data_IF_599215447413
#
_entry.id   IF_599215447413
#
_cell.length_a   1.000
_cell.length_b   1.000
_cell.length_c   1.000
_cell.angle_alpha   90.00
_cell.angle_beta   90.00
_cell.angle_gamma   90.00
#
_symmetry.space_group_name_H-M   'P 1'
#
loop_
_entity.id
_entity.type
_entity.pdbx_description
1 polymer ?
#
# COMPACT_ATOMS: atom_id res chain seq x y z
N UNK A 1 0.10 6.12 18.50
CA UNK A 1 2.13 5.38 18.00
C UNK A 1 2.25 4.22 18.78
N UNK A 2 1.81 3.30 19.30
CA UNK A 2 2.15 2.01 19.72
C UNK A 2 1.73 0.93 18.06
N UNK A 3 0.46 1.12 17.54
CA UNK A 3 0.60 0.43 16.44
C UNK A 3 1.59 0.62 15.13
N UNK A 4 2.30 2.05 15.05
CA UNK A 4 3.38 2.16 14.69
C UNK A 4 4.46 1.22 14.69
N UNK A 5 4.73 1.14 16.23
CA UNK A 5 6.00 0.19 16.56
C UNK A 5 5.70 -0.99 16.40
N UNK A 6 4.22 -1.69 16.95
CA UNK A 6 4.27 -2.94 16.24
C UNK A 6 4.07 -3.02 14.58
N UNK A 7 3.76 -2.59 13.99
CA UNK A 7 3.70 -2.62 12.35
C UNK A 7 5.79 -2.86 12.31
N UNK A 8 6.26 -1.88 12.57
CA UNK A 8 8.28 -1.84 12.71
C UNK A 8 8.40 -2.81 13.23
N UNK A 9 8.07 -3.96 14.25
CA UNK A 9 8.28 -4.89 15.21
C UNK A 9 7.89 -5.97 14.31
N UNK A 10 6.66 -6.13 13.73
CA UNK A 10 6.28 -7.38 12.51
C UNK A 10 6.91 -7.43 10.92
N UNK A 11 6.97 -6.19 10.78
CA UNK A 11 7.18 -6.04 9.11
C UNK A 11 8.57 -6.54 8.75
N UNK A 12 9.08 -7.28 7.63
CA UNK A 12 10.51 -7.20 7.87
C UNK A 12 11.17 -6.44 6.66
N UNK A 13 10.84 -5.42 6.72
CA UNK A 13 11.13 -4.49 5.83
C UNK A 13 10.42 -2.95 6.21
N UNK A 14 10.97 -1.83 5.71
CA UNK A 14 10.50 -0.67 6.07
C UNK A 14 9.58 -0.77 4.59
N UNK A 15 8.40 0.07 4.69
CA UNK A 15 7.55 0.70 3.78
C UNK A 15 7.87 1.00 3.09
N UNK A 16 8.57 1.95 2.83
CA UNK A 16 8.96 2.81 1.94
C UNK A 16 7.96 4.29 1.64
N UNK A 17 7.76 3.63 0.61
CA UNK A 17 6.23 4.49 0.01
C UNK A 17 5.02 4.29 0.49
N UNK A 18 4.95 2.93 0.71
CA UNK A 18 3.61 2.55 0.90
C UNK A 18 3.47 3.09 2.57
N UNK A 19 1.63 3.44 2.58
CA UNK A 19 1.35 4.35 3.64
C UNK A 19 1.96 5.82 3.90
N UNK A 20 2.69 6.67 2.81
CA UNK A 20 2.81 7.51 3.07
C UNK A 20 1.86 8.84 1.91
N UNK A 21 2.36 9.78 1.38
CA UNK A 21 1.59 10.46 0.74
C UNK A 21 1.87 11.11 -0.36
N UNK A 22 1.51 11.17 -1.85
CA UNK A 22 1.86 11.51 -3.02
C UNK A 22 0.59 12.84 -3.08
N UNK A 23 0.75 13.57 -4.14
CA UNK A 23 0.25 14.68 -4.42
C UNK A 23 0.90 16.37 -4.55
N UNK A 24 0.46 17.12 -3.85
CA UNK A 24 0.84 18.81 -4.52
C UNK A 24 0.52 19.58 -3.40
N UNK A 25 1.78 20.69 -2.83
CA UNK A 25 1.57 21.69 -2.23
C UNK A 25 1.78 22.89 -2.86
N UNK A 26 1.19 23.75 -2.98
CA UNK A 26 1.36 25.14 -3.87
C UNK A 26 1.81 26.26 -2.62
N UNK A 27 2.57 27.54 -3.63
CA UNK A 27 2.62 28.58 -3.49
C UNK A 27 2.19 29.66 -2.41
N UNK A 28 0.54 28.86 -2.11
CA UNK A 28 -0.44 29.72 -1.45
C UNK A 28 -0.81 29.13 -0.27
N UNK A 29 0.06 28.01 -0.26
CA UNK A 29 -0.40 27.25 1.19
C UNK A 29 -1.29 26.17 0.96
N UNK A 30 -2.20 25.86 -0.30
CA UNK A 30 -2.89 24.69 -0.38
C UNK A 30 -1.76 23.33 -0.76
N UNK A 31 -2.89 22.22 -0.06
CA UNK A 31 -2.14 21.19 -0.33
C UNK A 31 -3.14 20.14 -0.75
N UNK A 32 -3.19 18.81 -1.38
CA UNK A 32 -3.74 17.73 -1.25
C UNK A 32 -2.88 16.61 -1.86
N UNK A 33 -2.93 15.90 -0.66
CA UNK A 33 -2.77 14.51 -0.94
C UNK A 33 -3.17 13.02 -1.07
N UNK A 34 -3.04 12.03 -1.33
CA UNK A 34 -3.17 11.04 -1.23
C UNK A 34 -2.57 10.02 -0.67
N UNK A 35 -3.23 8.96 0.11
CA UNK A 35 -2.38 7.74 0.42
C UNK A 35 -2.01 7.10 -0.31
N UNK A 36 -0.42 6.59 0.03
CA UNK A 36 -0.13 5.73 -1.50
C UNK A 36 -0.11 4.18 -1.25
N UNK A 37 -1.38 3.78 -1.49
CA UNK A 37 -1.82 2.45 -1.37
C UNK A 37 -2.67 2.04 -3.00
N UNK A 38 -2.68 1.25 -3.56
CA UNK A 38 -2.94 0.59 -4.53
C UNK A 38 -2.22 1.11 -5.65
N UNK A 39 -1.00 1.44 -5.41
CA UNK A 39 -0.04 1.83 -5.99
C UNK A 39 1.23 0.95 -6.10
N UNK A 40 1.69 1.43 -7.82
CA UNK A 40 2.80 0.39 -8.00
C UNK A 40 4.29 1.85 -7.84
N UNK A 41 5.80 1.40 -7.30
CA UNK A 41 6.57 2.30 -7.62
C UNK A 41 7.70 1.07 -8.52
N UNK A 42 7.72 1.60 -9.48
CA UNK A 42 8.61 1.45 -10.47
C UNK A 42 10.24 1.50 -9.97
N UNK A 43 11.00 0.85 -9.71
CA UNK A 43 12.58 1.32 -9.40
C UNK A 43 13.17 -0.25 -10.08
N UNK A 44 14.38 0.05 -10.78
CA UNK A 44 15.58 -0.59 -11.40
C UNK A 44 14.35 -2.18 -12.09
N UNK A 45 14.19 -1.63 -12.59
CA UNK A 45 12.85 -2.20 -14.02
C UNK A 45 12.61 -3.51 -13.17
N UNK A 46 11.98 -3.22 -11.43
CA UNK A 46 10.87 -3.71 -10.61
C UNK A 46 9.94 -3.42 -10.00
N UNK A 47 8.50 -3.60 -10.16
CA UNK A 47 7.45 -3.02 -9.77
C UNK A 47 7.64 -3.58 -8.26
N UNK A 48 7.43 -2.69 -7.46
CA UNK A 48 7.27 -3.04 -5.95
C UNK A 48 5.49 -2.22 -5.23
N UNK A 49 4.94 -3.30 -4.82
CA UNK A 49 3.46 -3.13 -4.63
C UNK A 49 2.93 -3.92 -3.13
N UNK A 50 1.92 -3.50 -2.57
CA UNK A 50 2.09 -3.82 -1.35
C UNK A 50 0.79 -3.34 -0.92
N UNK A 51 -0.11 -3.84 -0.09
CA UNK A 51 -1.26 -3.91 0.48
C UNK A 51 -0.89 -4.70 2.28
N UNK A 52 -2.54 -4.15 3.06
CA UNK A 52 -2.44 -4.75 4.00
C UNK A 52 -3.85 -4.66 3.97
N UNK A 53 -4.29 -5.23 6.01
CA UNK A 53 -5.49 -5.11 6.53
C UNK A 53 -5.53 -4.35 7.93
N UNK A 54 -6.39 -3.91 8.15
CA UNK A 54 -7.08 -3.48 9.57
C UNK A 54 -7.58 -4.59 10.77
N UNK A 55 -6.28 -4.52 11.79
CA UNK A 55 -6.66 -5.51 12.18
C UNK A 55 -7.43 -5.21 14.01
N UNK A 56 -8.43 -5.92 14.29
CA UNK A 56 -9.08 -5.40 15.41
C UNK A 56 -9.09 -6.85 16.32
N UNK A 57 -9.72 -6.63 17.39
CA UNK A 57 -9.74 -8.08 18.22
C UNK A 57 -10.92 -8.74 17.68
N UNK A 58 -11.44 -8.77 16.97
CA UNK A 58 -12.19 -9.95 16.34
C UNK A 58 -12.20 -10.62 14.98
N UNK A 59 -10.73 -9.71 14.29
CA UNK A 59 -10.76 -10.02 12.78
C UNK A 59 -10.48 -11.69 13.08
N UNK A 60 -10.47 -12.00 12.15
CA UNK A 60 -9.69 -13.49 11.65
C UNK A 60 -8.87 -13.32 10.55
N UNK A 61 -7.30 -14.30 10.90
CA UNK A 61 -6.60 -14.32 10.14
C UNK A 61 -6.62 -14.63 9.00
N UNK A 62 -7.15 -15.44 8.06
CA UNK A 62 -7.89 -16.41 7.33
C UNK A 62 -8.28 -15.12 6.35
N UNK A 63 -9.74 -14.44 7.27
CA UNK A 63 -10.04 -13.26 6.30
C UNK A 63 -9.55 -12.03 5.87
N UNK A 64 -8.47 -11.49 6.81
CA UNK A 64 -7.79 -10.24 6.72
C UNK A 64 -6.64 -10.85 5.86
N UNK A 65 -5.53 -12.22 5.59
CA UNK A 65 -5.39 -11.89 4.09
C UNK A 65 -6.10 -12.00 2.99
N UNK A 66 -6.81 -12.88 2.72
CA UNK A 66 -7.86 -13.11 1.87
C UNK A 66 -8.28 -11.15 1.07
N UNK A 67 -8.57 -10.50 2.73
CA UNK A 67 -8.64 -8.76 2.06
C UNK A 67 -7.56 -8.27 1.19
N UNK A 68 -6.34 -9.09 2.50
CA UNK A 68 -4.86 -8.44 1.64
C UNK A 68 -4.78 -8.74 -0.36
N UNK A 69 -4.97 -10.00 -0.22
CA UNK A 69 -4.91 -10.90 -1.79
C UNK A 69 -5.59 -9.72 -2.75
N UNK A 70 -7.09 -9.85 -2.30
CA UNK A 70 -8.34 -9.26 -3.39
C UNK A 70 -7.53 -7.42 -3.18
N UNK A 71 -6.89 -7.13 -2.35
CA UNK A 71 -6.61 -5.57 -3.11
C UNK A 71 -5.45 -5.62 -3.57
N UNK A 72 -4.37 -6.69 -3.45
CA UNK A 72 -3.68 -6.76 -4.45
C UNK A 72 -4.05 -6.92 -6.09
N UNK A 73 -5.11 -7.81 -6.01
CA UNK A 73 -5.63 -8.64 -7.21
C UNK A 73 -6.31 -7.25 -8.15
N UNK A 74 -6.62 -6.04 -7.94
CA UNK A 74 -6.88 -4.91 -8.82
C UNK A 74 -5.25 -4.26 -9.11
N UNK A 75 -4.25 -4.50 -8.85
CA UNK A 75 -3.27 -4.12 -9.07
C UNK A 75 -2.57 -5.21 -9.91
N UNK A 76 -2.63 -6.77 -9.42
CA UNK A 76 -2.33 -7.63 -10.57
C UNK A 76 -2.86 -7.87 -11.62
N UNK A 77 -4.07 -7.52 -11.70
CA UNK A 77 -4.97 -7.45 -12.87
C UNK A 77 -4.94 -5.85 -13.89
N UNK A 78 -4.48 -4.93 -13.76
CA UNK A 78 -3.65 -3.91 -14.32
C UNK A 78 -2.70 -4.54 -14.63
N UNK A 79 -2.03 -4.88 -14.26
CA UNK A 79 -0.69 -5.48 -14.94
C UNK A 79 -1.06 -6.67 -16.17
N UNK A 80 -1.66 -7.74 -15.80
CA UNK A 80 -2.10 -8.22 -16.97
C UNK A 80 -2.69 -8.18 -18.25
N UNK A 81 -3.01 -6.54 -18.06
CA UNK A 81 -4.10 -5.96 -18.96
C UNK A 81 -2.93 -5.16 -19.54
N UNK A 82 -1.68 -4.41 -19.13
CA UNK A 82 -0.97 -3.61 -19.27
C UNK A 82 0.33 -4.96 -20.20
N UNK A 83 0.66 -6.03 -20.08
CA UNK A 83 0.95 -7.01 -20.51
C UNK A 83 0.62 -7.02 -22.23
N UNK A 84 -0.40 -6.71 -22.32
CA UNK A 84 -1.49 -6.67 -23.50
C UNK A 84 -1.49 -5.59 -24.33
N UNK A 85 -1.26 -4.41 -24.20
CA UNK A 85 -0.95 -3.14 -24.86
C UNK A 85 0.22 -3.21 -25.60
#
# INVERSE_FOLDING_TARGET
HKAMQLIEKYEKTSRGYYGGAIGFMDFNGNFNHAIMIRTFLSKNHQLHFQAGAGLVAASNAEDELQETYNKLGALNKALEIAETI
#
